data_IF_289446236214
#
_entry.id   IF_289446236214
#
_cell.length_a   1.000
_cell.length_b   1.000
_cell.length_c   1.000
_cell.angle_alpha   90.00
_cell.angle_beta   90.00
_cell.angle_gamma   90.00
#
_symmetry.space_group_name_H-M   'P 1'
#
loop_
_entity.id
_entity.type
_entity.pdbx_description
1 polymer ?
#
# COMPACT_ATOMS: atom_id res chain seq x y z
N UNK A 1 30.94 40.75 -45.56
CA UNK A 1 31.56 39.93 -44.46
C UNK A 1 30.64 39.59 -42.88
N UNK A 2 29.83 39.28 -43.03
CA UNK A 2 29.39 38.67 -41.38
C UNK A 2 28.81 37.37 -41.14
N UNK A 3 30.03 37.20 -39.96
CA UNK A 3 29.98 35.95 -39.77
C UNK A 3 28.80 35.55 -38.96
N UNK A 4 28.37 34.68 -39.63
CA UNK A 4 27.12 33.67 -39.06
C UNK A 4 27.76 33.16 -37.73
N UNK A 5 27.43 33.71 -36.20
CA UNK A 5 27.43 32.64 -34.89
C UNK A 5 26.07 31.59 -34.84
N UNK A 6 26.38 30.47 -35.15
CA UNK A 6 25.20 29.70 -34.93
C UNK A 6 25.60 29.07 -33.42
N UNK A 7 24.75 29.35 -32.51
CA UNK A 7 24.97 29.19 -31.27
C UNK A 7 23.94 27.74 -31.18
N UNK A 8 24.94 26.40 -31.03
CA UNK A 8 23.91 25.28 -31.16
C UNK A 8 23.16 24.93 -29.42
N UNK A 9 22.17 25.24 -29.16
CA UNK A 9 21.55 25.01 -27.73
C UNK A 9 21.07 23.55 -27.43
N UNK A 10 22.04 23.23 -26.74
CA UNK A 10 22.11 21.84 -26.18
C UNK A 10 20.83 21.86 -25.31
N UNK A 11 20.03 21.32 -25.82
CA UNK A 11 18.59 20.96 -24.78
C UNK A 11 18.83 19.69 -23.91
N UNK A 12 19.74 20.19 -22.85
CA UNK A 12 19.93 18.63 -21.68
C UNK A 12 18.57 18.48 -21.31
N UNK A 13 17.60 17.08 -21.78
CA UNK A 13 16.93 16.54 -21.37
C UNK A 13 17.28 15.16 -20.61
N UNK A 14 16.79 16.65 -19.21
CA UNK A 14 16.99 16.12 -17.81
C UNK A 14 15.80 14.86 -18.05
N UNK A 15 15.78 13.63 -18.70
CA UNK A 15 15.06 12.27 -18.13
C UNK A 15 15.73 11.88 -16.87
N UNK A 16 14.43 11.78 -15.78
CA UNK A 16 14.33 11.28 -14.05
C UNK A 16 14.54 9.99 -14.39
N UNK A 17 15.18 9.02 -15.35
CA UNK A 17 14.97 7.78 -15.36
C UNK A 17 15.84 7.24 -14.03
N UNK A 18 14.51 6.09 -12.95
CA UNK A 18 14.80 5.76 -12.09
C UNK A 18 16.05 4.91 -12.69
N UNK A 19 17.39 5.23 -12.26
CA UNK A 19 18.57 3.90 -12.56
C UNK A 19 18.18 2.99 -11.62
N UNK A 20 18.00 2.04 -11.88
CA UNK A 20 17.42 1.26 -11.49
C UNK A 20 19.23 0.16 -11.55
N UNK A 21 19.70 0.28 -10.47
CA UNK A 21 20.96 0.05 -9.91
C UNK A 21 21.50 -1.77 -10.74
N UNK A 22 21.89 -2.18 -12.15
CA UNK A 22 21.87 -3.17 -12.01
C UNK A 22 22.73 -3.78 -11.61
N UNK A 23 22.09 -5.44 -11.04
CA UNK A 23 22.17 -6.24 -10.30
C UNK A 23 23.68 -6.64 -10.36
N UNK A 24 24.04 -6.48 -9.17
CA UNK A 24 25.88 -7.43 -9.43
C UNK A 24 25.75 -9.22 -9.97
N UNK A 25 26.68 -9.47 -9.82
CA UNK A 25 26.88 -10.99 -10.13
C UNK A 25 26.56 -11.96 -8.88
N UNK A 26 26.88 -11.30 -8.20
CA UNK A 26 27.03 -11.67 -6.48
C UNK A 26 26.13 -11.56 -5.94
N UNK A 27 24.66 -10.75 -6.34
CA UNK A 27 23.18 -10.52 -6.24
C UNK A 27 22.58 -11.48 -6.59
N UNK A 28 22.99 -11.55 -7.72
CA UNK A 28 21.88 -12.24 -8.76
C UNK A 28 22.24 -14.01 -7.78
N UNK A 29 23.54 -14.41 -7.32
CA UNK A 29 23.53 -15.30 -6.93
C UNK A 29 23.02 -15.57 -5.45
N UNK A 30 23.21 -14.78 -4.91
CA UNK A 30 22.10 -14.73 -3.59
C UNK A 30 21.16 -14.68 -3.49
N UNK A 31 20.26 -13.92 -4.74
CA UNK A 31 18.99 -13.95 -4.85
C UNK A 31 18.44 -15.86 -5.56
N UNK A 32 19.29 -16.21 -5.96
CA UNK A 32 18.90 -17.58 -6.89
C UNK A 32 18.82 -18.84 -5.38
N UNK A 33 19.82 -18.41 -4.23
CA UNK A 33 20.18 -19.59 -3.15
C UNK A 33 19.46 -19.11 -2.14
N UNK A 34 18.61 -17.95 -2.21
CA UNK A 34 17.06 -17.42 -1.56
C UNK A 34 15.82 -18.08 -1.86
N UNK A 35 15.40 -18.32 -3.18
CA UNK A 35 14.98 -18.24 -3.83
C UNK A 35 14.68 -20.01 -4.25
N UNK A 36 15.75 -20.64 -4.26
CA UNK A 36 16.18 -22.10 -3.63
C UNK A 36 15.61 -22.26 -2.33
N UNK A 37 16.32 -21.98 -1.70
CA UNK A 37 15.90 -22.26 -0.01
C UNK A 37 14.66 -21.81 0.60
N UNK A 38 13.83 -21.31 -0.29
CA UNK A 38 12.05 -20.98 0.18
C UNK A 38 11.58 -21.63 -0.59
N UNK A 39 12.04 -22.29 -1.92
CA UNK A 39 11.36 -23.40 -2.74
C UNK A 39 11.43 -24.61 -2.15
N UNK A 40 12.49 -25.18 -1.17
CA UNK A 40 12.71 -26.40 -0.53
C UNK A 40 12.06 -26.30 1.09
N UNK A 41 12.03 -24.77 1.71
CA UNK A 41 10.90 -24.81 2.61
C UNK A 41 9.50 -24.78 2.54
N UNK A 42 8.68 -24.41 1.23
CA UNK A 42 7.43 -24.50 0.86
C UNK A 42 6.73 -26.10 0.05
N UNK A 43 7.70 -26.72 -0.23
CA UNK A 43 7.30 -27.62 -0.87
C UNK A 43 7.21 -29.28 0.53
N UNK A 44 7.42 -28.59 1.39
CA UNK A 44 7.32 -29.62 2.40
C UNK A 44 6.07 -29.48 3.02
N UNK A 45 5.00 -28.81 2.61
CA UNK A 45 3.12 -28.30 2.97
C UNK A 45 2.70 -29.12 1.86
N UNK A 46 1.47 -29.45 2.23
CA UNK A 46 1.04 -30.68 1.24
C UNK A 46 -0.69 -29.81 0.64
N UNK A 47 -0.86 -27.95 1.40
CA UNK A 47 -1.68 -27.81 1.03
C UNK A 47 -1.66 -26.97 -0.11
N UNK A 48 -0.51 -26.55 -0.18
CA UNK A 48 -0.36 -25.98 -1.57
C UNK A 48 0.69 -26.35 -2.59
N UNK A 49 0.64 -26.07 -3.25
CA UNK A 49 1.75 -26.30 -5.25
C UNK A 49 1.89 -24.65 -5.39
N UNK A 50 3.30 -24.64 -5.34
CA UNK A 50 4.42 -23.28 -5.41
C UNK A 50 4.37 -23.51 -7.24
N UNK A 51 4.14 -22.32 -7.39
CA UNK A 51 4.05 -22.05 -8.92
C UNK A 51 5.50 -21.30 -9.15
N UNK A 52 5.49 -19.90 -8.24
CA UNK A 52 6.68 -19.10 -8.54
C UNK A 52 7.21 -18.56 -7.52
N UNK A 53 8.26 -18.51 -7.67
CA UNK A 53 8.77 -16.85 -6.39
C UNK A 53 9.59 -16.03 -7.07
N UNK A 54 9.44 -14.70 -7.00
CA UNK A 54 10.14 -13.85 -7.10
C UNK A 54 10.63 -12.48 -6.02
N UNK A 55 12.02 -12.35 -6.18
CA UNK A 55 12.49 -11.01 -5.10
C UNK A 55 12.06 -9.75 -6.11
N UNK A 56 11.18 -9.42 -5.26
CA UNK A 56 10.33 -8.11 -5.73
C UNK A 56 11.30 -6.87 -5.61
N UNK A 57 11.88 -6.93 -4.38
CA UNK A 57 12.70 -6.04 -3.76
C UNK A 57 13.93 -6.04 -2.86
N UNK A 58 15.13 -6.37 -2.84
CA UNK A 58 16.08 -5.79 -2.07
C UNK A 58 16.12 -4.47 -1.54
N UNK A 59 16.86 -4.31 0.08
CA UNK A 59 17.35 -3.10 0.50
C UNK A 59 18.36 -3.21 1.99
N UNK A 60 19.17 -2.09 1.73
CA UNK A 60 21.19 -2.35 2.64
C UNK A 60 20.04 -2.46 3.76
N UNK A 61 20.46 -3.14 5.16
CA UNK A 61 20.11 -2.47 6.70
C UNK A 61 21.73 -1.46 6.60
N UNK A 62 20.83 -0.48 7.48
CA UNK A 62 21.67 0.63 7.71
C UNK A 62 22.39 0.50 9.12
N UNK A 63 22.13 -0.25 9.82
CA UNK A 63 22.76 -0.34 11.23
C UNK A 63 23.11 -2.16 11.05
N UNK A 64 23.14 -2.82 10.28
CA UNK A 64 23.46 -4.30 10.02
C UNK A 64 24.26 -4.40 8.49
N UNK A 65 25.15 -3.34 8.54
CA UNK A 65 26.68 -3.82 7.85
C UNK A 65 26.76 -5.46 6.75
N UNK A 66 26.53 -5.22 5.42
CA UNK A 66 25.95 -6.64 4.52
C UNK A 66 25.00 -7.35 4.81
N UNK A 67 24.27 -7.34 5.35
CA UNK A 67 22.72 -7.32 5.49
C UNK A 67 21.92 -6.75 4.72
N UNK A 68 20.91 -7.61 3.94
CA UNK A 68 19.81 -6.92 3.41
C UNK A 68 18.76 -7.77 3.78
N UNK A 69 17.36 -6.57 3.42
CA UNK A 69 16.26 -7.47 3.37
C UNK A 69 15.68 -7.88 1.93
N UNK A 70 15.31 -8.81 2.04
CA UNK A 70 14.37 -9.18 0.83
C UNK A 70 12.80 -9.36 0.72
N UNK A 71 12.03 -8.88 -0.22
CA UNK A 71 10.77 -8.53 -0.46
C UNK A 71 10.18 -9.78 -1.47
N UNK A 72 9.86 -10.67 -1.24
CA UNK A 72 9.06 -11.87 -1.70
C UNK A 72 7.70 -11.53 -2.14
N UNK A 73 8.22 -12.15 -3.19
CA UNK A 73 5.99 -12.49 -3.84
C UNK A 73 6.34 -14.37 -4.16
N UNK A 74 5.73 -14.64 -3.58
CA UNK A 74 5.33 -16.11 -4.07
C UNK A 74 4.17 -16.25 -4.42
N UNK A 75 3.74 -16.92 -5.69
CA UNK A 75 2.78 -17.95 -6.09
C UNK A 75 2.38 -18.73 -5.59
N UNK A 76 1.69 -19.23 -4.99
CA UNK A 76 0.93 -20.77 -4.29
C UNK A 76 -0.55 -20.86 -4.93
N UNK A 77 -0.84 -21.88 -5.75
CA UNK A 77 -1.84 -22.64 -6.05
C UNK A 77 -2.57 -23.29 -5.03
N UNK A 78 -3.30 -22.87 -4.32
CA UNK A 78 -4.18 -24.01 -3.20
C UNK A 78 -4.86 -25.10 -3.94
N UNK A 79 -4.73 -26.74 -3.40
CA UNK A 79 -5.52 -27.75 -3.29
C UNK A 79 -7.12 -27.17 -3.68
N UNK A 80 -7.94 -27.64 -4.83
CA UNK A 80 -8.96 -27.07 -4.80
C UNK A 80 -10.12 -28.01 -3.69
N UNK A 81 -10.86 -27.13 -2.97
CA UNK A 81 -11.92 -28.24 -2.00
C UNK A 81 -13.44 -27.71 -2.81
N UNK A 82 -13.97 -29.15 -2.74
CA UNK A 82 -15.48 -29.00 -3.16
C UNK A 82 -15.74 -28.58 -4.45
N UNK A 83 -14.72 -28.90 -5.40
CA UNK A 83 -15.03 -28.68 -6.74
C UNK A 83 -15.01 -27.54 -7.49
N UNK A 84 -14.06 -26.51 -6.68
CA UNK A 84 -13.98 -24.98 -6.68
C UNK A 84 -12.44 -25.10 -7.77
N UNK A 85 -12.67 -24.38 -8.16
CA UNK A 85 -11.02 -23.75 -9.66
C UNK A 85 -10.39 -24.05 -9.01
N UNK A 86 -8.91 -24.38 -9.05
CA UNK A 86 -8.14 -24.02 -7.97
C UNK A 86 -7.71 -22.53 -8.64
N UNK A 87 -6.80 -22.32 -7.32
CA UNK A 87 -6.92 -19.78 -7.80
C UNK A 87 -5.61 -20.02 -7.09
N UNK A 88 -4.51 -19.46 -7.88
CA UNK A 88 -3.25 -18.79 -7.43
C UNK A 88 -3.49 -17.65 -6.80
N UNK A 89 -2.67 -17.97 -5.78
CA UNK A 89 -2.78 -16.68 -4.68
C UNK A 89 -1.53 -16.10 -4.47
N UNK A 90 -1.31 -14.50 -4.57
CA UNK A 90 0.44 -14.16 -4.19
C UNK A 90 0.48 -14.05 -2.95
N UNK A 91 1.30 -15.05 -2.10
CA UNK A 91 1.53 -14.27 -0.71
C UNK A 91 3.25 -13.62 -0.67
N UNK A 92 2.88 -12.50 0.06
CA UNK A 92 3.98 -11.59 0.16
C UNK A 92 5.23 -12.12 1.26
N UNK A 93 6.20 -11.97 1.67
CA UNK A 93 7.09 -12.59 2.43
C UNK A 93 8.43 -11.42 2.28
N UNK A 94 9.17 -11.13 4.16
CA UNK A 94 10.41 -10.72 3.79
C UNK A 94 11.29 -11.38 4.80
N UNK A 95 12.36 -11.72 4.32
CA UNK A 95 13.83 -12.27 4.91
C UNK A 95 14.79 -11.67 4.41
N UNK A 96 15.75 -11.56 5.55
CA UNK A 96 17.03 -11.46 5.71
C UNK A 96 18.50 -12.05 5.35
N UNK A 97 19.05 -11.87 4.65
CA UNK A 97 20.45 -12.57 3.97
C UNK A 97 21.70 -11.81 3.96
N UNK A 98 22.54 -12.20 4.05
CA UNK A 98 24.33 -11.06 4.17
C UNK A 98 24.78 -12.21 2.61
N UNK A 99 23.86 -13.02 1.75
CA UNK A 99 24.85 -13.58 1.31
C UNK A 99 24.97 -15.40 1.32
N UNK A 100 25.22 -15.52 2.80
CA UNK A 100 25.79 -16.80 3.36
C UNK A 100 24.79 -17.01 4.09
N UNK A 101 24.19 -16.35 5.00
CA UNK A 101 23.31 -16.94 6.10
C UNK A 101 21.84 -16.15 5.61
N UNK A 102 20.55 -16.77 5.91
CA UNK A 102 19.69 -16.18 5.95
C UNK A 102 18.65 -16.66 7.70
N UNK A 103 18.30 -15.26 7.92
CA UNK A 103 17.17 -15.40 8.62
C UNK A 103 15.90 -14.25 8.69
N UNK A 104 14.97 -15.03 9.67
CA UNK A 104 13.59 -14.35 9.47
C UNK A 104 13.48 -13.52 9.99
N UNK A 105 14.34 -13.02 11.14
CA UNK A 105 13.83 -11.59 11.81
C UNK A 105 15.05 -11.39 12.83
N UNK A 106 15.15 -9.65 12.91
CA UNK A 106 16.41 -9.50 13.82
C UNK A 106 15.58 -8.87 15.38
N UNK A 107 15.61 -9.10 16.44
CA UNK A 107 15.04 -8.75 17.63
C UNK A 107 16.05 -8.11 18.51
N UNK A 108 15.64 -6.71 18.40
CA UNK A 108 16.03 -5.82 19.45
C UNK A 108 15.93 -6.13 20.76
N UNK A 109 17.27 -6.80 21.30
CA UNK A 109 17.57 -7.23 22.78
C UNK A 109 17.01 -6.28 23.79
N UNK A 110 17.39 -5.24 23.83
CA UNK A 110 16.77 -3.97 24.49
C UNK A 110 15.36 -3.85 24.35
N UNK A 111 14.95 -3.39 23.51
CA UNK A 111 13.71 -3.03 23.25
C UNK A 111 12.67 -4.09 22.67
N UNK A 112 12.75 -5.00 22.72
CA UNK A 112 11.88 -5.89 22.01
C UNK A 112 11.29 -5.98 20.94
N UNK A 113 11.87 -5.09 19.88
CA UNK A 113 11.24 -5.02 18.57
C UNK A 113 11.98 -5.71 17.45
N UNK A 114 10.66 -6.01 16.49
CA UNK A 114 11.33 -6.68 15.57
C UNK A 114 11.71 -5.86 14.11
N UNK A 115 12.94 -6.34 13.59
CA UNK A 115 13.13 -5.70 12.38
C UNK A 115 12.46 -5.66 11.33
N UNK A 116 12.02 -6.65 10.95
CA UNK A 116 10.86 -7.40 9.85
C UNK A 116 9.91 -6.28 10.09
N UNK A 117 9.44 -5.94 11.64
CA UNK A 117 7.84 -4.78 10.91
C UNK A 117 8.30 -3.79 11.14
N UNK A 118 9.71 -3.14 10.95
CA UNK A 118 10.55 -2.07 10.58
C UNK A 118 10.73 -1.82 9.54
N UNK A 119 10.58 -2.89 8.56
CA UNK A 119 11.00 -3.43 6.89
C UNK A 119 9.62 -3.09 6.14
N UNK A 120 9.37 -2.23 5.09
CA UNK A 120 8.47 -1.95 4.24
C UNK A 120 9.14 -2.12 3.00
N UNK A 121 8.94 -2.46 1.88
CA UNK A 121 8.70 -2.12 0.12
C UNK A 121 8.79 -0.58 0.01
N UNK A 122 9.60 -0.22 -0.72
CA UNK A 122 9.26 0.83 -1.28
C UNK A 122 8.03 1.00 -2.24
N UNK A 123 7.79 1.87 -2.46
CA UNK A 123 6.27 1.96 -3.45
C UNK A 123 6.39 2.77 -4.82
N UNK A 124 6.45 2.05 -5.78
CA UNK A 124 6.61 3.10 -6.73
C UNK A 124 5.50 3.86 -7.54
N UNK A 125 5.64 4.43 -8.79
CA UNK A 125 4.38 5.00 -9.38
C UNK A 125 3.45 4.67 -9.78
N UNK A 126 2.88 3.43 -9.72
CA UNK A 126 1.93 2.73 -10.09
C UNK A 126 0.82 2.96 -8.52
N UNK A 127 0.92 3.04 -7.85
CA UNK A 127 -0.08 4.09 -6.65
C UNK A 127 -0.23 5.53 -6.86
N UNK A 128 0.36 6.14 -7.75
CA UNK A 128 -0.38 8.01 -7.99
C UNK A 128 -1.67 7.71 -8.58
N UNK A 129 -2.62 6.94 -8.88
CA UNK A 129 -3.29 6.87 -9.62
C UNK A 129 -4.49 7.79 -9.58
N UNK A 130 -5.30 8.06 -10.50
CA UNK A 130 -5.48 9.43 -10.39
C UNK A 130 -7.23 9.26 -9.92
N UNK A 131 -7.60 8.37 -10.05
CA UNK A 131 -8.89 7.71 -8.92
C UNK A 131 -8.69 7.66 -7.90
N UNK A 132 -7.50 7.72 -6.98
CA UNK A 132 -7.00 7.66 -5.81
C UNK A 132 -6.71 8.98 -5.03
N UNK A 133 -6.64 9.94 -5.64
CA UNK A 133 -6.37 11.81 -5.47
C UNK A 133 -7.61 11.99 -4.28
N UNK A 134 -7.28 11.75 -3.25
CA UNK A 134 -8.04 12.71 -2.15
C UNK A 134 -7.88 13.97 -2.21
N UNK A 135 -6.91 14.37 -2.08
CA UNK A 135 -6.46 15.82 -1.76
C UNK A 135 -5.52 16.56 -2.26
N UNK A 136 -4.93 18.02 -3.14
CA UNK A 136 -4.56 18.44 -3.34
C UNK A 136 -4.01 18.40 -4.97
N UNK A 137 -2.77 18.57 -5.51
CA UNK A 137 -2.59 18.91 -7.34
C UNK A 137 -1.71 17.02 -7.77
N UNK A 138 -1.86 16.71 -8.30
CA UNK A 138 -1.04 15.01 -9.15
C UNK A 138 0.51 15.51 -9.37
N UNK A 139 0.32 16.48 -9.90
CA UNK A 139 1.57 17.35 -9.93
C UNK A 139 2.68 18.26 -8.62
N UNK A 140 1.74 18.18 -7.39
CA UNK A 140 2.39 18.66 -6.38
C UNK A 140 3.60 18.35 -6.13
N UNK A 141 4.56 19.04 -5.52
CA UNK A 141 6.08 18.67 -4.95
C UNK A 141 6.41 17.08 -4.22
N UNK A 142 5.32 16.87 -3.32
CA UNK A 142 5.27 15.62 -2.68
C UNK A 142 3.82 14.76 -2.51
N UNK A 143 4.39 13.75 -2.86
CA UNK A 143 3.19 12.93 -3.18
C UNK A 143 3.16 11.50 -1.31
N UNK A 144 1.99 11.66 -1.16
CA UNK A 144 1.43 11.08 0.15
C UNK A 144 0.95 9.96 -0.10
N UNK A 145 0.97 8.35 0.08
CA UNK A 145 0.05 7.50 -0.22
C UNK A 145 -0.51 6.94 1.36
N UNK A 146 -1.51 7.08 1.59
CA UNK A 146 -2.11 6.88 3.02
C UNK A 146 -3.10 5.24 2.80
N UNK A 147 -3.02 4.17 3.59
CA UNK A 147 -3.75 3.23 3.38
C UNK A 147 -4.60 3.32 4.62
N UNK A 148 -5.49 3.56 5.08
CA UNK A 148 -6.90 3.93 5.92
C UNK A 148 -8.15 2.90 5.66
N UNK A 149 -8.38 2.64 7.69
CA UNK A 149 -9.44 2.07 7.85
C UNK A 149 -10.57 3.24 8.42
N UNK A 150 -11.58 3.47 7.67
CA UNK A 150 -12.43 4.67 7.84
C UNK A 150 -12.91 4.20 9.76
N UNK A 151 -13.13 3.30 10.05
CA UNK A 151 -13.23 2.86 12.10
C UNK A 151 -12.24 2.89 12.63
N UNK A 152 -10.69 2.43 11.93
CA UNK A 152 -9.67 2.80 13.11
C UNK A 152 -9.74 3.81 13.38
N UNK A 153 -9.76 3.74 15.02
CA UNK A 153 -9.58 5.23 15.57
C UNK A 153 -8.80 5.97 15.76
N UNK A 154 -7.33 5.40 15.48
CA UNK A 154 -6.12 6.31 14.83
C UNK A 154 -6.37 6.75 13.63
N UNK A 155 -6.85 5.91 12.80
CA UNK A 155 -7.52 6.75 11.32
C UNK A 155 -8.38 8.29 11.26
N UNK A 156 -9.74 7.93 12.24
CA UNK A 156 -9.97 8.91 12.53
C UNK A 156 -9.44 10.08 13.53
N UNK A 157 -8.61 10.07 14.11
CA UNK A 157 -7.87 11.15 14.10
C UNK A 157 -6.69 11.41 13.48
N UNK A 158 -6.18 10.65 12.47
CA UNK A 158 -4.90 11.31 11.78
C UNK A 158 -5.32 11.74 10.93
N UNK A 159 -5.99 10.77 10.24
CA UNK A 159 -6.87 11.35 8.39
C UNK A 159 -7.19 12.68 8.21
N UNK A 160 -8.00 13.38 8.97
CA UNK A 160 -8.63 14.05 8.96
C UNK A 160 -7.90 15.63 8.84
N UNK A 161 -6.68 15.48 9.99
CA UNK A 161 -5.46 16.45 9.81
C UNK A 161 -4.47 16.49 8.53
N UNK A 162 -4.28 15.49 7.78
CA UNK A 162 -3.81 15.05 7.00
C UNK A 162 -4.29 15.22 5.68
N UNK A 163 -5.28 15.18 5.35
CA UNK A 163 -6.48 15.68 4.33
C UNK A 163 -6.71 16.90 4.71
N UNK A 164 -6.91 17.67 5.38
CA UNK A 164 -6.33 19.02 5.35
C UNK A 164 -5.09 20.14 5.12
N UNK A 165 -4.28 19.49 5.62
CA UNK A 165 -2.63 19.46 5.10
C UNK A 165 -2.31 19.80 3.75
N UNK A 166 -3.18 18.42 3.13
CA UNK A 166 -3.48 18.56 1.37
C UNK A 166 -4.10 19.73 1.16
N UNK A 167 -5.41 19.73 1.47
CA UNK A 167 -6.22 20.60 0.91
C UNK A 167 -5.58 21.95 1.27
N UNK A 168 -5.18 22.33 2.21
CA UNK A 168 -4.61 23.65 2.40
C UNK A 168 -3.31 24.15 1.74
N UNK A 169 -2.49 23.13 1.32
CA UNK A 169 -1.19 23.16 0.15
C UNK A 169 -1.07 22.57 -0.96
N UNK A 170 -2.11 22.57 -1.89
CA UNK A 170 -2.37 21.22 -2.74
C UNK A 170 -1.71 21.54 -3.78
N UNK A 171 -0.38 22.44 -3.98
CA UNK A 171 1.13 22.63 -4.65
C UNK A 171 2.28 21.95 -3.75
N UNK A 172 2.05 21.55 -2.75
CA UNK A 172 3.32 20.84 -1.69
C UNK A 172 3.17 19.16 -1.47
N UNK A 173 1.77 19.26 -1.35
CA UNK A 173 0.99 17.68 -1.17
C UNK A 173 0.20 17.68 -2.17
N UNK A 174 0.17 16.18 -2.72
CA UNK A 174 -0.68 15.14 -3.29
C UNK A 174 -1.03 13.90 -2.64
N UNK A 175 -2.40 13.85 -1.67
CA UNK A 175 -2.33 12.85 -0.96
C UNK A 175 -3.21 12.05 -1.93
N UNK A 176 -2.77 11.16 -2.31
CA UNK A 176 -3.45 9.21 -2.77
C UNK A 176 -3.89 8.79 -1.29
N UNK A 177 -5.17 8.08 -1.40
CA UNK A 177 -5.83 7.22 -0.40
C UNK A 177 -6.22 5.86 -1.23
N UNK A 178 -5.95 4.97 -0.32
CA UNK A 178 -6.05 3.16 -0.11
C UNK A 178 -7.06 3.10 0.84
N UNK A 179 -8.32 2.55 0.64
CA UNK A 179 -8.77 1.47 1.72
C UNK A 179 -8.31 0.48 2.10
N UNK A 180 -8.21 0.18 3.34
CA UNK A 180 -7.84 -0.88 3.97
C UNK A 180 -8.43 -1.75 4.90
N UNK A 181 -9.43 -2.10 5.23
CA UNK A 181 -10.04 -2.91 6.24
C UNK A 181 -9.34 -3.54 6.98
N UNK A 182 -9.36 -3.49 8.49
CA UNK A 182 -8.67 -4.37 9.57
C UNK A 182 -10.17 -5.46 9.76
N UNK A 183 -10.64 -6.07 8.76
CA UNK A 183 -11.68 -7.11 8.98
C UNK A 183 -11.52 -7.95 10.31
N UNK A 184 -10.56 -8.03 10.79
CA UNK A 184 -10.62 -8.98 12.19
C UNK A 184 -11.48 -7.94 13.31
N UNK A 185 -10.92 -6.77 13.25
CA UNK A 185 -11.03 -6.04 14.37
C UNK A 185 -12.82 -4.90 14.17
N UNK A 186 -12.51 -4.69 12.93
CA UNK A 186 -14.02 -3.82 12.44
C UNK A 186 -14.92 -4.22 11.34
N UNK A 187 -15.70 -5.12 11.48
CA UNK A 187 -16.72 -6.30 10.93
C UNK A 187 -17.45 -5.55 9.85
N UNK A 188 -17.87 -3.94 10.66
CA UNK A 188 -18.45 -3.04 9.57
C UNK A 188 -17.55 -2.56 8.43
N UNK A 189 -16.49 -2.14 8.53
CA UNK A 189 -15.60 -1.71 7.24
C UNK A 189 -15.44 -1.64 6.61
N UNK A 190 -15.81 -3.25 6.10
CA UNK A 190 -15.95 -3.64 4.31
C UNK A 190 -17.45 -2.80 3.79
N UNK A 191 -18.11 -3.08 4.50
CA UNK A 191 -19.17 -2.93 3.66
C UNK A 191 -19.12 -0.55 3.73
N UNK A 192 -18.66 -0.17 4.71
CA UNK A 192 -18.24 1.43 4.76
C UNK A 192 -17.68 1.64 3.69
N UNK A 193 -16.69 0.93 3.55
CA UNK A 193 -15.63 0.98 2.86
C UNK A 193 -16.41 1.17 1.28
N UNK A 194 -17.21 0.04 0.88
CA UNK A 194 -17.78 -0.33 -0.45
C UNK A 194 -18.89 1.08 -0.69
N UNK A 195 -19.91 1.45 0.63
CA UNK A 195 -20.48 2.58 0.36
C UNK A 195 -19.73 3.99 0.43
N UNK A 196 -18.48 4.09 0.59
CA UNK A 196 -17.81 5.22 0.33
C UNK A 196 -17.85 5.29 -1.14
N UNK A 197 -16.96 3.88 -1.67
CA UNK A 197 -16.65 3.94 -3.56
C UNK A 197 -18.04 4.45 -3.88
N UNK A 198 -19.59 3.79 -3.43
CA UNK A 198 -20.52 3.90 -3.99
C UNK A 198 -20.86 5.30 -4.27
N UNK A 199 -20.47 5.86 -3.14
CA UNK A 199 -21.26 7.54 -2.86
C UNK A 199 -19.69 8.22 -3.78
N UNK A 200 -18.90 8.45 -3.53
CA UNK A 200 -18.11 8.78 -4.83
C UNK A 200 -18.18 8.70 -6.19
N UNK A 201 -18.58 7.28 -6.55
CA UNK A 201 -19.08 6.70 -7.91
C UNK A 201 -20.47 8.08 -8.68
N UNK A 202 -21.52 7.86 -7.35
CA UNK A 202 -22.60 8.70 -6.85
C UNK A 202 -22.14 10.60 -7.23
N UNK A 203 -21.22 11.15 -7.07
CA UNK A 203 -20.44 12.39 -6.91
C UNK A 203 -20.50 12.88 -5.72
N UNK A 204 -20.73 12.09 -4.90
CA UNK A 204 -20.61 12.90 -3.40
C UNK A 204 -19.39 13.50 -3.13
N UNK A 205 -19.50 14.43 -3.03
CA UNK A 205 -17.98 15.56 -2.23
C UNK A 205 -17.53 15.32 -1.45
N UNK A 206 -16.36 14.94 -0.88
CA UNK A 206 -15.71 14.83 0.24
C UNK A 206 -16.79 13.69 1.15
N UNK A 207 -16.66 12.52 0.54
CA UNK A 207 -17.60 11.23 1.30
C UNK A 207 -16.29 10.66 2.27
N UNK A 208 -15.21 10.89 1.82
CA UNK A 208 -13.75 10.23 3.09
C UNK A 208 -14.10 11.07 4.41
N UNK A 209 -13.95 12.22 3.92
CA UNK A 209 -13.63 13.45 5.41
C UNK A 209 -15.46 13.59 5.99
N UNK A 210 -16.29 13.20 5.66
CA UNK A 210 -17.35 13.63 5.98
C UNK A 210 -17.57 12.01 7.02
N UNK A 211 -17.32 10.79 6.22
CA UNK A 211 -16.90 9.52 7.22
C UNK A 211 -16.38 9.45 8.21
N UNK A 212 -14.82 10.04 8.02
CA UNK A 212 -14.53 10.22 9.36
C UNK A 212 -15.01 11.37 10.30
N UNK A 213 -15.63 12.09 10.29
CA UNK A 213 -16.49 13.14 10.51
C UNK A 213 -17.82 12.13 11.34
N UNK A 214 -18.43 11.34 11.19
CA UNK A 214 -19.43 10.92 11.03
C UNK A 214 -18.97 9.62 12.66
N UNK A 215 -17.98 8.99 12.37
CA UNK A 215 -16.96 8.29 13.36
C UNK A 215 -17.91 6.65 13.83
N UNK A 216 -18.05 6.66 12.71
CA UNK A 216 -18.56 4.68 12.96
C UNK A 216 -17.86 3.94 13.62
N UNK A 217 -18.83 3.37 14.94
CA UNK A 217 -19.00 2.82 15.69
C UNK A 217 -19.47 1.68 16.12
N UNK A 218 -19.86 0.73 14.93
CA UNK A 218 -21.47 -0.42 15.12
C UNK A 218 -21.19 -1.70 15.75
N UNK A 219 -19.77 -2.17 15.19
CA UNK A 219 -19.61 -3.38 15.75
C UNK A 219 -20.47 -4.37 15.50
N UNK A 220 -20.61 -4.54 14.13
CA UNK A 220 -21.78 -4.98 13.55
C UNK A 220 -21.39 -5.71 12.27
N UNK A 221 -22.13 -7.16 11.71
CA UNK A 221 -21.90 -7.43 10.11
C UNK A 221 -23.13 -7.83 9.67
N UNK A 222 -23.91 -6.82 9.71
CA UNK A 222 -25.32 -6.46 8.94
C UNK A 222 -25.25 -5.58 8.43
N UNK A 223 -24.96 -5.68 6.74
CA UNK A 223 -24.88 -4.82 6.07
C UNK A 223 -26.28 -3.54 5.55
N UNK A 224 -27.49 -4.25 6.14
CA UNK A 224 -28.56 -3.50 6.16
C UNK A 224 -28.42 -2.15 6.81
N UNK A 225 -28.46 -3.06 8.05
CA UNK A 225 -27.94 -2.13 9.28
C UNK A 225 -26.83 -0.89 8.82
N UNK A 226 -25.60 -1.07 8.73
CA UNK A 226 -24.51 -0.53 8.09
C UNK A 226 -25.12 0.19 7.19
N UNK A 227 -25.50 -0.22 6.26
CA UNK A 227 -25.88 0.96 5.39
C UNK A 227 -26.82 2.02 5.66
N UNK A 228 -28.55 1.53 6.57
CA UNK A 228 -29.24 2.66 6.99
C UNK A 228 -28.35 2.99 8.04
N UNK A 229 -27.42 2.79 8.70
CA UNK A 229 -26.45 4.28 9.16
C UNK A 229 -25.58 4.80 8.61
N UNK A 230 -24.86 4.41 7.71
CA UNK A 230 -24.38 5.48 6.80
C UNK A 230 -24.83 6.01 5.83
N UNK A 231 -25.79 6.15 5.16
CA UNK A 231 -27.04 6.52 4.65
C UNK A 231 -27.52 7.92 5.35
N UNK A 232 -27.80 7.81 6.52
CA UNK A 232 -28.62 8.75 7.49
C UNK A 232 -27.53 9.61 7.75
N UNK A 233 -25.62 9.27 7.60
CA UNK A 233 -24.76 10.32 8.40
C UNK A 233 -24.20 11.21 7.37
N UNK A 234 -24.37 10.14 6.30
CA UNK A 234 -23.88 10.86 4.55
C UNK A 234 -24.81 11.92 4.10
N UNK A 235 -26.17 11.11 4.10
CA UNK A 235 -27.61 11.89 3.05
C UNK A 235 -27.36 11.06 2.03
N UNK A 236 -27.41 10.09 2.13
CA UNK A 236 -27.49 9.08 0.92
C UNK A 236 -28.53 7.93 1.03
N UNK A 237 -28.63 7.14 -0.17
CA UNK A 237 -30.00 5.80 -0.19
C UNK A 237 -29.03 4.71 -0.95
N UNK A 238 -27.85 4.45 -0.33
CA UNK A 238 -26.96 3.49 -1.13
C UNK A 238 -27.62 2.44 -0.47
N UNK A 239 -27.60 1.18 -1.36
CA UNK A 239 -28.79 -0.30 -1.16
C UNK A 239 -27.35 -1.21 -0.99
N UNK A 240 -27.65 -2.07 -0.87
CA UNK A 240 -27.02 -3.28 -0.80
C UNK A 240 -26.63 -4.13 -2.36
N UNK A 241 -27.58 -3.53 -3.02
CA UNK A 241 -27.28 -3.79 -4.76
C UNK A 241 -25.80 -2.95 -5.17
N UNK A 242 -25.96 -1.68 -4.74
CA UNK A 242 -24.75 -1.17 -4.53
C UNK A 242 -23.42 -1.12 -4.55
N UNK A 243 -23.28 -1.47 -3.26
CA UNK A 243 -21.98 -2.06 -2.68
C UNK A 243 -21.68 -3.53 -3.25
N UNK A 244 -22.80 -4.28 -4.10
CA UNK A 244 -22.50 -5.00 -4.88
C UNK A 244 -22.27 -5.73 -6.21
N UNK A 245 -22.31 -4.22 -6.60
CA UNK A 245 -22.01 -3.84 -7.96
C UNK A 245 -20.39 -4.15 -8.33
N UNK A 246 -20.17 -5.22 -9.95
CA UNK A 246 -18.92 -5.44 -9.32
C UNK A 246 -17.74 -4.65 -9.55
N UNK A 247 -18.09 -3.49 -10.42
CA UNK A 247 -17.14 -2.66 -10.19
C UNK A 247 -16.53 -2.04 -9.01
N UNK A 248 -17.60 -1.97 -8.01
CA UNK A 248 -17.07 -1.63 -6.31
C UNK A 248 -16.27 -3.16 -5.83
N UNK A 249 -16.74 -4.21 -6.37
CA UNK A 249 -15.76 -4.82 -5.56
C UNK A 249 -14.61 -5.57 -5.99
N UNK A 250 -14.59 -5.14 -7.42
CA UNK A 250 -13.20 -4.48 -8.21
C UNK A 250 -12.30 -3.68 -7.61
N UNK A 251 -13.11 -2.27 -7.39
CA UNK A 251 -11.68 -1.31 -7.04
C UNK A 251 -11.84 -1.71 -5.39
N UNK A 252 -12.77 -2.03 -4.46
CA UNK A 252 -12.62 -2.83 -3.24
C UNK A 252 -11.31 -3.81 -3.42
N UNK A 253 -11.08 -4.96 -3.53
CA UNK A 253 -10.20 -5.52 -4.07
C UNK A 253 -8.70 -4.93 -4.20
N UNK A 254 -8.80 -4.61 -5.80
CA UNK A 254 -7.71 -3.63 -5.99
C UNK A 254 -6.66 -3.08 -4.56
N UNK A 255 -7.78 -2.18 -3.77
CA UNK A 255 -7.29 -1.48 -2.97
C UNK A 255 -6.49 -2.25 -1.43
N UNK A 256 -7.11 -3.50 -1.48
CA UNK A 256 -6.39 -4.60 -0.69
C UNK A 256 -5.37 -5.61 -0.96
N UNK A 257 -5.57 -5.94 -2.49
CA UNK A 257 -4.56 -5.75 -3.21
C UNK A 257 -3.18 -5.35 -3.03
N UNK A 258 -3.50 -3.82 -3.36
CA UNK A 258 -2.31 -3.00 -2.92
C UNK A 258 -1.69 -2.77 -1.81
N UNK A 259 -2.26 -3.20 -0.64
CA UNK A 259 -1.83 -3.06 0.40
C UNK A 259 -0.89 -4.42 0.94
N UNK A 260 -1.49 -5.36 0.14
CA UNK A 260 -1.09 -6.75 0.22
C UNK A 260 0.83 -6.92 0.15
N UNK A 261 0.37 -6.28 -1.32
CA UNK A 261 1.68 -5.58 -2.13
C UNK A 261 3.21 -5.13 -1.61
N UNK A 262 2.47 -3.94 -0.33
CA UNK A 262 3.53 -3.60 0.47
C UNK A 262 3.53 -4.12 1.57
N UNK A 263 2.81 -5.24 1.57
CA UNK A 263 2.57 -6.10 3.16
C UNK A 263 2.36 -5.16 4.58
N UNK A 264 1.15 -4.47 4.18
CA UNK A 264 0.68 -3.80 5.35
C UNK A 264 -0.28 -4.56 5.98
N UNK A 265 -0.06 -4.63 7.68
CA UNK A 265 -0.43 -5.16 8.25
C UNK A 265 -1.77 -4.06 9.20
N UNK A 266 -1.44 -2.85 8.93
CA UNK A 266 -2.30 -1.93 10.17
C UNK A 266 -2.16 -0.49 9.52
N UNK A 267 -3.37 0.09 9.95
CA UNK A 267 -3.70 1.55 9.63
C UNK A 267 -3.33 2.73 10.98
N UNK A 268 -3.14 3.89 10.36
CA UNK A 268 -2.96 4.53 8.96
C UNK A 268 -1.56 4.05 8.46
N UNK A 269 -1.33 3.60 7.35
CA UNK A 269 0.17 4.02 6.83
C UNK A 269 0.35 4.35 6.01
N UNK A 270 1.57 4.98 6.41
CA UNK A 270 2.09 6.27 5.29
C UNK A 270 2.78 6.67 4.65
N UNK A 271 2.78 6.40 3.19
CA UNK A 271 4.27 6.17 2.51
C UNK A 271 4.41 8.20 2.02
N UNK A 272 5.81 8.35 1.75
CA UNK A 272 6.10 9.97 1.49
C UNK A 272 7.14 9.66 0.32
N UNK A 273 6.60 10.26 -0.74
CA UNK A 273 7.62 9.83 -1.73
C UNK A 273 8.42 8.49 -2.02
N UNK A 274 7.23 7.43 -2.17
CA UNK A 274 7.72 6.11 -1.96
C UNK A 274 7.68 5.73 -1.00
N UNK A 275 8.30 6.22 0.26
CA UNK A 275 8.87 5.48 1.48
C UNK A 275 7.98 5.54 2.33
N UNK A 276 8.04 4.13 2.93
CA UNK A 276 7.50 4.33 4.47
C UNK A 276 7.63 5.56 5.25
N UNK A 277 6.55 5.98 6.11
CA UNK A 277 6.98 6.97 6.91
C UNK A 277 6.42 6.46 8.38
N UNK A 278 7.39 5.87 9.37
CA UNK A 278 6.89 5.08 10.32
C UNK A 278 6.51 6.38 11.59
N UNK A 279 7.31 7.80 11.11
CA UNK A 279 6.44 8.77 12.13
C UNK A 279 5.47 9.20 12.10
N UNK A 280 4.58 8.72 10.62
CA UNK A 280 3.26 9.36 10.34
C UNK A 280 3.44 11.18 10.65
N UNK A 281 4.40 11.97 10.73
CA UNK A 281 5.08 13.09 10.57
C UNK A 281 5.47 14.09 9.89
N UNK A 282 6.01 13.57 8.71
CA UNK A 282 6.97 14.15 7.68
C UNK A 282 5.55 15.15 6.92
N UNK A 283 5.00 14.93 6.85
CA UNK A 283 4.31 15.92 5.59
C UNK A 283 3.95 17.25 6.56
N UNK A 284 4.43 17.16 7.91
CA UNK A 284 4.34 18.55 8.62
C UNK A 284 5.55 19.37 8.44
N UNK A 285 6.74 18.95 7.73
CA UNK A 285 7.84 18.95 7.98
C UNK A 285 7.99 20.17 5.89
N UNK A 286 6.63 19.54 5.08
CA UNK A 286 6.53 20.04 4.01
C UNK A 286 5.64 21.32 4.08
N UNK A 287 4.83 21.93 5.05
CA UNK A 287 3.84 22.48 4.83
C UNK A 287 4.49 23.95 5.59
N UNK A 288 5.41 23.87 6.26
CA UNK A 288 6.20 24.91 7.27
C UNK A 288 7.21 25.99 6.17
#
# INVERSE_FOLDING_TARGET
>A
MMQLMLKLLMLTLLSSGIIQAKSTKSEEKTERNLIEYVKKAINVNKDFTLKDIRVKQSSELAKLPSWKVYFLDIDLEMAAKDGKKKEIMTVHDKIFSNGTFIVRDFINIVNKSSLKDKMAPDLDASFYKADHLLAGNADAENKIVAFSDPICPFCQTYMPELIKAAQDNPTKIALYYYHFPLTMLHKEAPAIIKAILVAEKQGVEDVVSKVYKAKFHLDIDDEKKILKAFNKAIGTKITEADINDQKILVHYSEDVESAGKLMISGTPTIYVNGKKDFSRSKYKAMIK
#
